data_IF_481395503115
#
_entry.id   IF_481395503115
#
_cell.length_a   1.000
_cell.length_b   1.000
_cell.length_c   1.000
_cell.angle_alpha   90.00
_cell.angle_beta   90.00
_cell.angle_gamma   90.00
#
_symmetry.space_group_name_H-M   'P 1'
#
loop_
_entity.id
_entity.type
_entity.pdbx_description
1 polymer ?
#
# COMPACT_ATOMS: atom_id res chain seq x y z
N UNK A 1 24.74 -9.62 8.03
CA UNK A 1 24.08 -10.44 7.09
C UNK A 1 24.18 -10.49 5.76
N UNK A 2 24.43 -11.39 5.14
CA UNK A 2 24.29 -11.79 3.50
C UNK A 2 23.31 -12.94 3.29
N UNK A 3 22.59 -12.28 2.76
CA UNK A 3 21.42 -13.51 1.77
C UNK A 3 21.52 -14.05 0.55
N UNK A 4 22.01 -15.15 -0.35
CA UNK A 4 22.01 -15.46 -1.58
C UNK A 4 20.58 -15.76 -1.94
N UNK A 5 19.90 -14.53 -2.82
CA UNK A 5 18.76 -14.43 -3.72
C UNK A 5 18.77 -15.46 -4.88
N UNK A 6 18.03 -15.96 -5.74
CA UNK A 6 18.24 -16.42 -6.94
C UNK A 6 18.33 -14.67 -7.99
N UNK A 7 18.54 -14.84 -9.10
CA UNK A 7 18.58 -14.09 -9.78
C UNK A 7 17.06 -13.13 -10.31
N UNK A 8 17.25 -11.92 -10.59
CA UNK A 8 16.09 -10.96 -10.00
C UNK A 8 15.28 -11.62 -11.67
N UNK A 9 15.19 -12.24 -12.64
CA UNK A 9 14.77 -12.47 -13.75
C UNK A 9 13.69 -14.33 -13.13
N UNK A 10 14.43 -14.90 -12.51
CA UNK A 10 13.96 -16.47 -11.68
C UNK A 10 13.15 -15.34 -10.40
N UNK A 11 12.92 -14.39 -9.94
CA UNK A 11 12.33 -14.03 -9.03
C UNK A 11 11.07 -13.29 -9.35
N UNK A 12 11.48 -12.47 -10.75
CA UNK A 12 10.07 -11.82 -11.73
C UNK A 12 9.18 -13.41 -11.89
N UNK A 13 9.91 -14.16 -11.92
CA UNK A 13 8.82 -15.56 -12.67
C UNK A 13 8.39 -15.54 -11.54
N UNK A 14 8.92 -16.03 -10.50
CA UNK A 14 8.11 -16.67 -8.47
C UNK A 14 7.03 -15.57 -8.78
N UNK A 15 7.49 -14.25 -8.88
CA UNK A 15 6.05 -12.85 -8.34
C UNK A 15 5.27 -13.11 -8.81
N UNK A 16 5.23 -13.41 -10.75
CA UNK A 16 4.32 -13.17 -11.67
C UNK A 16 3.27 -14.35 -11.42
N UNK A 17 4.03 -15.63 -11.10
CA UNK A 17 2.81 -16.48 -10.27
C UNK A 17 2.49 -16.47 -8.93
N UNK A 18 2.57 -15.78 -8.59
CA UNK A 18 1.97 -15.26 -6.84
C UNK A 18 0.48 -14.47 -7.78
N UNK A 19 1.12 -13.56 -8.38
CA UNK A 19 -0.30 -12.34 -9.17
C UNK A 19 -1.40 -12.90 -9.77
N UNK A 20 -0.93 -14.40 -10.70
CA UNK A 20 -1.87 -15.44 -11.39
C UNK A 20 -2.55 -16.39 -10.84
N UNK A 21 -1.92 -16.73 -9.31
CA UNK A 21 -3.03 -17.73 -8.74
C UNK A 21 -4.50 -17.66 -8.84
N UNK A 22 -5.14 -18.23 -9.03
CA UNK A 22 -6.45 -18.34 -8.87
C UNK A 22 -6.93 -18.13 -7.37
N UNK A 23 -7.53 -16.74 -7.17
CA UNK A 23 -8.29 -16.23 -5.65
C UNK A 23 -9.45 -17.25 -5.73
N UNK A 24 -9.30 -18.39 -5.22
CA UNK A 24 -10.26 -19.07 -4.48
C UNK A 24 -9.66 -19.29 -2.78
N UNK A 25 -10.50 -18.43 -1.97
CA UNK A 25 -11.38 -18.94 -0.95
C UNK A 25 -10.00 -19.18 0.06
N UNK A 26 -8.55 -18.41 0.41
CA UNK A 26 -8.45 -18.54 1.51
C UNK A 26 -7.09 -17.32 1.42
N UNK A 27 -6.82 -16.30 2.27
CA UNK A 27 -6.06 -15.73 2.00
C UNK A 27 -4.51 -15.88 1.98
N UNK A 28 -4.40 -17.35 3.09
CA UNK A 28 -3.09 -17.73 3.73
C UNK A 28 -3.08 -19.12 3.28
N UNK A 29 -3.97 -20.00 2.03
CA UNK A 29 -3.79 -21.44 2.25
C UNK A 29 -2.75 -21.22 1.14
N UNK A 30 -1.74 -22.40 1.57
CA UNK A 30 -0.59 -22.62 0.75
C UNK A 30 -1.61 -23.96 -0.39
N UNK A 31 -0.76 -23.12 -1.76
CA UNK A 31 -1.47 -23.96 -3.22
C UNK A 31 -0.70 -25.54 -2.74
N UNK A 32 -1.57 -26.40 -2.89
CA UNK A 32 -0.86 -27.74 -2.84
C UNK A 32 0.04 -28.44 -4.59
N UNK A 33 1.29 -27.90 -4.22
CA UNK A 33 1.99 -28.26 -5.69
C UNK A 33 2.93 -27.36 -6.93
N UNK A 34 2.80 -25.96 -6.18
CA UNK A 34 3.53 -25.24 -6.42
C UNK A 34 5.01 -25.30 -5.54
N UNK A 35 6.33 -24.84 -6.03
CA UNK A 35 7.18 -24.19 -4.59
C UNK A 35 6.69 -22.88 -4.27
N UNK A 36 5.91 -23.22 -3.00
CA UNK A 36 5.20 -21.99 -2.33
C UNK A 36 6.79 -20.77 -2.10
N UNK A 37 5.65 -19.61 -2.78
CA UNK A 37 6.91 -18.29 -3.05
C UNK A 37 7.96 -17.79 -1.78
N UNK A 38 6.73 -18.21 -1.11
CA UNK A 38 7.37 -18.12 0.48
C UNK A 38 8.92 -18.69 0.60
N UNK A 39 9.61 -20.15 0.56
CA UNK A 39 10.51 -20.71 0.32
C UNK A 39 11.80 -20.02 -0.27
N UNK A 40 11.25 -19.20 -1.36
CA UNK A 40 12.17 -18.46 -1.61
C UNK A 40 12.77 -17.28 -0.98
N UNK A 41 12.01 -16.74 0.40
CA UNK A 41 12.07 -15.13 0.58
C UNK A 41 12.22 -15.87 2.24
N UNK A 42 12.34 -16.44 2.54
CA UNK A 42 12.22 -17.15 4.00
C UNK A 42 13.65 -16.80 4.47
N UNK A 43 14.67 -16.88 3.57
CA UNK A 43 15.77 -16.84 3.87
C UNK A 43 16.33 -15.56 4.53
N UNK A 44 15.44 -14.24 4.13
CA UNK A 44 15.36 -12.83 3.90
C UNK A 44 14.40 -12.60 5.65
N UNK A 45 13.22 -13.80 5.61
CA UNK A 45 12.83 -13.48 6.72
C UNK A 45 13.35 -13.91 8.26
N UNK A 46 14.22 -15.14 7.90
CA UNK A 46 14.74 -15.97 8.93
C UNK A 46 15.40 -14.83 10.10
N UNK A 47 16.62 -14.31 9.50
CA UNK A 47 17.32 -13.00 10.55
C UNK A 47 16.64 -12.04 11.41
N UNK A 48 15.47 -11.79 10.52
CA UNK A 48 14.30 -10.90 11.51
C UNK A 48 13.95 -11.54 12.46
N UNK A 49 13.33 -12.49 12.22
CA UNK A 49 12.37 -13.59 13.64
C UNK A 49 13.96 -13.66 14.53
N UNK A 50 14.92 -14.33 14.06
CA UNK A 50 16.38 -14.55 14.87
C UNK A 50 16.99 -14.02 15.74
N UNK A 51 16.39 -12.17 15.15
CA UNK A 51 17.09 -11.29 15.95
C UNK A 51 16.22 -10.10 16.24
N UNK A 52 14.64 -10.70 16.47
CA UNK A 52 13.82 -10.38 17.12
C UNK A 52 12.47 -10.70 18.24
N UNK A 53 12.53 -10.30 19.42
CA UNK A 53 11.42 -10.56 20.15
C UNK A 53 9.79 -10.87 19.29
N UNK A 54 9.30 -11.70 19.81
CA UNK A 54 7.75 -11.49 19.35
C UNK A 54 7.54 -10.17 20.39
N UNK A 55 6.31 -9.56 18.67
CA UNK A 55 5.83 -8.30 18.87
C UNK A 55 6.63 -6.90 18.72
N UNK A 56 8.12 -7.10 18.77
CA UNK A 56 9.38 -6.38 18.33
C UNK A 56 8.70 -5.91 17.19
N UNK A 57 8.62 -4.42 16.69
CA UNK A 57 8.21 -3.54 15.64
C UNK A 57 9.22 -4.05 14.95
N UNK A 58 9.00 -4.38 13.22
CA UNK A 58 9.88 -4.89 11.90
C UNK A 58 9.94 -3.69 11.44
N UNK A 59 10.89 -3.10 10.91
CA UNK A 59 10.62 -2.09 10.01
C UNK A 59 11.37 -2.07 8.55
N UNK A 60 10.97 -2.96 7.54
CA UNK A 60 11.26 -3.08 6.15
C UNK A 60 11.60 -1.72 5.08
N UNK A 61 12.68 -1.96 4.58
CA UNK A 61 13.18 -1.02 3.98
C UNK A 61 13.23 -1.46 2.29
N UNK A 62 13.12 -2.27 1.58
CA UNK A 62 12.54 -3.01 0.41
C UNK A 62 13.74 -1.84 -0.77
N UNK A 63 14.72 -3.11 -1.58
CA UNK A 63 14.75 -2.44 -3.07
C UNK A 63 14.67 -3.16 -4.07
N UNK A 64 14.82 -2.34 -4.93
CA UNK A 64 14.53 -3.60 -6.60
C UNK A 64 13.03 -3.65 -6.58
N UNK A 65 13.45 -5.13 -6.80
CA UNK A 65 12.43 -6.49 -6.78
C UNK A 65 11.27 -6.91 -5.48
N UNK A 66 12.12 -6.23 -4.57
CA UNK A 66 11.32 -7.03 -2.92
C UNK A 66 10.66 -5.70 -3.02
N UNK A 67 10.04 -4.54 -3.67
CA UNK A 67 9.18 -4.02 -3.31
C UNK A 67 8.11 -4.64 -3.67
N UNK A 68 7.84 -6.04 -4.79
CA UNK A 68 6.48 -6.53 -4.87
C UNK A 68 6.47 -7.55 -4.37
N UNK A 69 7.44 -7.92 -3.35
CA UNK A 69 7.54 -9.05 -2.60
C UNK A 69 6.47 -8.62 -1.18
N UNK A 70 5.45 -9.16 -0.50
CA UNK A 70 4.88 -9.20 0.56
C UNK A 70 5.44 -10.69 1.81
N UNK A 71 6.92 -9.34 2.06
CA UNK A 71 7.74 -10.31 3.04
C UNK A 71 7.10 -10.10 4.15
N UNK A 72 6.27 -9.76 4.67
CA UNK A 72 4.92 -9.68 5.80
C UNK A 72 4.73 -10.83 6.31
N UNK A 73 4.27 -11.66 4.85
CA UNK A 73 3.02 -12.43 4.65
C UNK A 73 4.03 -14.05 4.60
N UNK A 74 5.23 -14.01 4.65
CA UNK A 74 5.71 -14.74 4.08
C UNK A 74 6.24 -15.55 5.42
N UNK A 75 5.70 -16.95 5.65
CA UNK A 75 6.21 -18.02 6.60
C UNK A 75 7.75 -18.22 7.15
N UNK A 76 7.58 -17.99 8.44
CA UNK A 76 8.61 -18.83 9.24
C UNK A 76 8.37 -20.19 10.08
N UNK A 77 8.78 -20.84 10.67
CA UNK A 77 8.41 -22.33 11.31
C UNK A 77 7.42 -22.47 11.53
N UNK A 78 6.16 -23.47 11.60
CA UNK A 78 5.20 -23.90 11.76
C UNK A 78 4.01 -22.76 10.74
N UNK A 79 4.64 -21.92 9.46
CA UNK A 79 3.66 -21.68 9.01
C UNK A 79 3.13 -20.14 9.11
N UNK A 80 4.01 -20.09 10.65
CA UNK A 80 2.99 -18.49 10.96
C UNK A 80 3.60 -17.43 10.30
N UNK A 81 3.51 -16.48 9.90
CA UNK A 81 3.76 -15.26 9.15
C UNK A 81 4.17 -14.24 9.76
N UNK A 82 5.34 -13.40 9.33
CA UNK A 82 6.26 -12.59 9.82
C UNK A 82 4.91 -11.46 10.46
N UNK A 83 4.02 -10.67 9.75
CA UNK A 83 2.84 -10.21 10.39
C UNK A 83 1.98 -11.02 11.73
N UNK A 84 2.14 -12.50 11.57
CA UNK A 84 1.37 -12.46 12.27
C UNK A 84 2.02 -12.49 14.18
N UNK A 85 3.58 -12.89 14.02
CA UNK A 85 4.13 -12.88 15.11
C UNK A 85 4.75 -11.21 15.35
N UNK A 86 4.87 -10.20 14.34
CA UNK A 86 5.42 -8.85 14.67
C UNK A 86 4.48 -7.98 14.02
N UNK A 87 4.62 -6.49 14.49
CA UNK A 87 3.68 -5.47 14.14
C UNK A 87 5.02 -4.76 13.07
N UNK A 88 4.52 -5.19 11.18
CA UNK A 88 5.50 -4.40 10.11
C UNK A 88 5.04 -3.32 9.61
N UNK A 89 6.35 -2.73 9.27
CA UNK A 89 5.86 -1.17 8.96
C UNK A 89 6.69 -1.30 7.45
N UNK A 90 6.60 -0.99 6.34
CA UNK A 90 7.04 -0.89 5.41
C UNK A 90 7.16 0.58 4.62
N UNK A 91 8.56 1.04 4.09
CA UNK A 91 8.96 2.79 4.04
C UNK A 91 9.65 2.63 2.91
N UNK A 92 9.82 3.19 1.73
CA UNK A 92 10.41 3.34 0.50
C UNK A 92 12.23 3.88 0.78
N UNK A 93 12.39 4.37 1.93
CA UNK A 93 13.90 4.53 2.44
C UNK A 93 14.02 4.81 3.67
N UNK A 94 15.06 4.60 4.36
CA UNK A 94 15.89 5.01 5.57
C UNK A 94 14.87 6.13 5.63
N UNK A 95 15.49 7.01 4.78
CA UNK A 95 15.49 8.89 4.94
C UNK A 95 13.85 8.97 5.41
N UNK A 96 12.86 8.39 4.50
CA UNK A 96 11.30 8.23 5.10
C UNK A 96 11.02 8.15 6.31
N UNK A 97 11.49 6.74 6.69
CA UNK A 97 11.80 6.29 8.28
C UNK A 97 11.97 7.19 9.01
N UNK A 98 13.40 7.94 9.00
CA UNK A 98 13.92 8.48 9.83
C UNK A 98 12.74 10.28 10.19
N UNK A 99 12.05 10.29 8.77
CA UNK A 99 11.33 11.77 9.11
C UNK A 99 9.70 11.05 9.91
N UNK A 100 9.51 10.10 9.42
CA UNK A 100 8.23 9.42 9.81
C UNK A 100 8.48 9.64 12.03
N UNK A 101 9.47 9.07 12.22
CA UNK A 101 9.91 8.58 13.62
C UNK A 101 9.78 10.49 14.18
N UNK A 102 10.07 11.22 13.41
CA UNK A 102 9.92 12.82 14.24
C UNK A 102 8.74 12.91 14.51
N UNK A 103 8.55 13.76 15.87
CA UNK A 103 7.58 14.01 16.80
C UNK A 103 6.86 14.79 15.63
N UNK A 104 5.41 14.62 15.05
CA UNK A 104 4.53 15.89 14.87
C UNK A 104 3.93 16.63 15.42
N UNK A 105 4.37 18.04 14.96
CA UNK A 105 3.41 19.40 15.74
C UNK A 105 1.58 19.09 15.17
N UNK A 106 0.51 19.18 16.15
CA UNK A 106 -0.69 19.47 15.76
C UNK A 106 -0.77 17.49 15.88
N UNK A 107 -1.77 17.44 16.71
CA UNK A 107 -3.01 16.38 17.29
C UNK A 107 -3.81 16.85 18.06
N UNK A 108 -5.02 17.08 17.45
CA UNK A 108 -6.13 18.26 18.26
C UNK A 108 -7.44 18.18 18.05
N UNK A 109 -8.02 17.19 17.31
CA UNK A 109 -9.30 17.01 16.73
C UNK A 109 -9.47 16.20 16.16
N UNK A 110 -10.54 14.96 16.45
CA UNK A 110 -10.55 13.52 16.22
C UNK A 110 -11.59 13.52 14.83
N UNK A 111 -11.29 14.67 13.83
CA UNK A 111 -12.20 14.85 12.73
C UNK A 111 -12.18 13.50 11.79
N UNK A 112 -12.76 12.90 11.24
CA UNK A 112 -12.02 11.30 10.04
C UNK A 112 -12.93 11.62 8.97
N UNK A 113 -12.18 12.85 8.11
CA UNK A 113 -12.91 12.40 7.17
C UNK A 113 -12.90 10.89 6.31
N UNK A 114 -14.42 9.98 6.49
CA UNK A 114 -14.68 8.77 5.34
C UNK A 114 -15.09 9.03 4.21
N UNK A 115 -14.39 8.47 3.26
CA UNK A 115 -14.94 8.63 1.55
C UNK A 115 -15.15 7.12 1.63
N UNK A 116 -16.60 6.92 1.20
CA UNK A 116 -17.23 5.82 0.27
C UNK A 116 -17.59 5.91 -1.14
N UNK A 117 -16.55 5.87 -1.66
CA UNK A 117 -16.72 6.17 -3.59
C UNK A 117 -17.08 5.58 -4.13
N UNK A 118 -17.84 5.08 -4.73
CA UNK A 118 -18.30 4.43 -6.17
C UNK A 118 -18.65 4.73 -7.33
N UNK A 119 -18.34 3.74 -8.53
CA UNK A 119 -18.60 3.99 -9.67
C UNK A 119 -20.40 3.46 -9.74
N UNK A 120 -20.82 4.25 -10.32
CA UNK A 120 -22.99 3.87 -10.02
C UNK A 120 -22.87 2.41 -10.77
N UNK A 121 -22.14 2.17 -11.98
CA UNK A 121 -21.75 0.89 -12.37
C UNK A 121 -21.53 -0.13 -12.09
N UNK A 122 -20.53 -0.18 -10.50
CA UNK A 122 -19.78 -0.60 -10.29
C UNK A 122 -20.24 -0.69 -8.84
N UNK A 123 -21.24 -0.31 -8.08
CA UNK A 123 -20.94 -0.14 -6.49
C UNK A 123 -20.15 -1.24 -5.58
N UNK A 124 -19.53 -0.10 -4.45
CA UNK A 124 -18.93 -1.36 -3.70
C UNK A 124 -19.70 -1.72 -2.50
N UNK A 125 -20.31 -2.40 -2.18
CA UNK A 125 -21.36 -3.02 -1.66
C UNK A 125 -21.53 -2.72 -0.41
N UNK A 126 -19.80 -3.00 0.39
CA UNK A 126 -19.55 -2.66 1.44
C UNK A 126 -18.83 -1.58 1.81
N UNK A 127 -18.89 -0.59 0.92
CA UNK A 127 -17.95 0.38 0.91
C UNK A 127 -18.64 1.42 2.40
N UNK A 128 -19.57 1.99 2.32
CA UNK A 128 -20.77 2.16 3.36
C UNK A 128 -20.66 1.65 4.80
N UNK A 129 -20.73 0.32 5.18
CA UNK A 129 -20.36 -0.25 6.06
C UNK A 129 -19.71 -0.26 6.54
N UNK A 130 -18.06 -0.64 5.76
CA UNK A 130 -16.59 -0.39 6.16
C UNK A 130 -16.49 1.39 6.77
N UNK A 131 -16.89 2.00 5.96
CA UNK A 131 -17.06 3.61 6.67
C UNK A 131 -17.71 3.36 7.87
N UNK A 132 -18.61 3.53 7.94
CA UNK A 132 -19.58 3.14 9.12
C UNK A 132 -19.01 2.24 10.49
N UNK A 133 -18.34 1.40 10.40
CA UNK A 133 -17.75 0.72 10.91
C UNK A 133 -16.50 1.36 11.41
N UNK A 134 -15.39 1.77 10.33
CA UNK A 134 -14.13 2.61 11.02
C UNK A 134 -14.60 3.65 11.66
N UNK A 135 -15.71 4.39 11.23
CA UNK A 135 -15.79 5.71 12.33
C UNK A 135 -15.89 4.94 13.45
N UNK A 136 -17.26 4.52 13.66
CA UNK A 136 -17.74 3.69 14.97
C UNK A 136 -16.44 3.61 16.28
N UNK A 137 -15.44 2.31 15.21
CA UNK A 137 -14.31 1.98 16.40
C UNK A 137 -13.11 3.25 16.55
N UNK A 138 -12.92 4.19 15.46
CA UNK A 138 -12.29 5.34 16.08
C UNK A 138 -12.90 6.66 16.40
N UNK A 139 -13.98 6.12 17.57
CA UNK A 139 -14.85 7.39 17.78
C UNK A 139 -15.11 8.42 16.89
N UNK A 140 -15.05 8.53 15.46
CA UNK A 140 -14.95 9.62 14.99
C UNK A 140 -16.37 10.78 14.62
N UNK A 141 -16.62 11.91 15.19
CA UNK A 141 -17.61 12.41 15.27
C UNK A 141 -17.04 13.56 13.50
N UNK A 142 -16.01 13.83 12.61
CA UNK A 142 -15.87 14.06 11.27
C UNK A 142 -17.61 13.82 10.68
N UNK A 143 -17.51 14.49 9.71
CA UNK A 143 -17.81 14.38 8.27
C UNK A 143 -17.77 13.63 7.30
N UNK A 144 -18.44 12.78 7.11
CA UNK A 144 -18.42 11.16 6.03
C UNK A 144 -18.41 11.36 4.80
N UNK A 145 -18.16 11.48 3.93
CA UNK A 145 -18.81 11.71 2.78
C UNK A 145 -18.99 10.19 2.49
N UNK A 146 -19.84 9.98 1.50
CA UNK A 146 -20.80 8.55 1.66
C UNK A 146 -21.20 7.97 0.22
N UNK A 147 -21.03 7.47 -0.94
CA UNK A 147 -22.19 7.36 -2.00
C UNK A 147 -22.29 8.59 -3.07
N UNK A 148 -22.94 9.25 -3.11
CA UNK A 148 -23.19 10.23 -4.16
C UNK A 148 -22.37 11.30 -3.38
N UNK A 149 -22.45 11.75 -2.21
CA UNK A 149 -21.53 12.67 -1.92
C UNK A 149 -20.20 12.61 -1.68
N UNK A 150 -20.08 11.36 -2.32
CA UNK A 150 -18.45 10.91 -1.71
C UNK A 150 -17.65 11.44 -3.29
N UNK A 151 -18.09 12.98 -3.96
CA UNK A 151 -17.26 12.88 -4.98
C UNK A 151 -15.57 13.30 -5.18
N UNK A 152 -15.02 13.56 -6.15
CA UNK A 152 -13.95 14.68 -6.35
C UNK A 152 -13.58 15.83 -5.52
N UNK A 153 -14.83 16.62 -5.87
CA UNK A 153 -15.25 17.66 -5.16
C UNK A 153 -15.13 17.96 -4.38
N UNK A 154 -15.85 17.57 -3.70
CA UNK A 154 -16.28 17.15 -1.86
C UNK A 154 -15.35 16.88 -1.19
N UNK A 155 -14.67 15.41 -1.58
CA UNK A 155 -13.46 14.85 -0.75
C UNK A 155 -12.30 15.85 -0.94
N UNK A 156 -11.97 16.92 -1.80
CA UNK A 156 -10.54 17.84 -1.95
C UNK A 156 -10.86 18.53 -1.58
N UNK A 157 -12.45 19.29 -1.24
CA UNK A 157 -12.81 20.74 -0.48
C UNK A 157 -12.68 20.38 0.54
N UNK A 158 -13.12 19.18 0.86
CA UNK A 158 -13.26 18.69 2.74
C UNK A 158 -11.69 18.16 3.23
N UNK A 159 -10.54 17.83 2.25
CA UNK A 159 -9.45 17.83 2.64
C UNK A 159 -8.62 19.17 2.93
N UNK A 160 -8.94 20.17 1.84
CA UNK A 160 -8.77 21.59 2.21
C UNK A 160 -9.27 22.57 3.48
N UNK A 161 -10.27 21.73 3.84
CA UNK A 161 -10.81 22.72 5.29
C UNK A 161 -9.90 22.13 6.04
N UNK A 162 -8.83 21.16 6.16
CA UNK A 162 -8.46 20.83 7.09
C UNK A 162 -9.02 20.04 8.69
N UNK A 163 -8.29 20.15 9.46
CA UNK A 163 -8.45 20.19 11.32
C UNK A 163 -9.41 18.28 11.61
N UNK A 164 -8.23 17.15 10.36
CA UNK A 164 -8.48 16.00 10.70
C UNK A 164 -7.48 15.89 10.72
N UNK A 165 -7.45 14.15 11.72
CA UNK A 165 -6.61 13.21 12.18
C UNK A 165 -5.99 11.89 11.06
N UNK A 166 -7.26 11.87 9.86
CA UNK A 166 -7.47 10.72 9.80
C UNK A 166 -7.93 10.88 8.25
N UNK A 167 -7.69 10.05 7.06
CA UNK A 167 -8.39 10.12 5.93
C UNK A 167 -8.71 8.73 5.65
N UNK A 168 -9.72 7.90 5.24
CA UNK A 168 -10.20 6.60 4.70
C UNK A 168 -10.96 6.90 3.78
N UNK A 169 -10.27 6.34 2.84
CA UNK A 169 -10.81 6.46 1.20
C UNK A 169 -10.99 4.63 0.85
N UNK A 170 -12.37 4.27 0.78
CA UNK A 170 -12.69 3.18 0.31
C UNK A 170 -13.25 3.41 -1.37
N UNK A 171 -12.85 3.06 -2.55
CA UNK A 171 -13.10 3.29 -3.80
C UNK A 171 -12.44 2.19 -4.36
N UNK A 172 -13.09 2.29 -6.08
CA UNK A 172 -11.89 1.84 -6.79
C UNK A 172 -11.12 2.62 -7.52
N UNK A 173 -9.64 1.73 -7.47
CA UNK A 173 -8.60 2.35 -8.39
C UNK A 173 -8.26 1.57 -9.14
N UNK A 174 -7.04 2.46 -9.79
CA UNK A 174 -6.37 1.68 -10.60
C UNK A 174 -5.64 2.06 -10.91
N UNK A 175 -4.06 1.34 -10.71
CA UNK A 175 -2.59 1.33 -11.06
C UNK A 175 -1.99 1.04 -12.38
N UNK A 176 -1.32 2.49 -12.85
CA UNK A 176 -0.77 1.96 -14.25
C UNK A 176 0.56 1.77 -14.16
N UNK A 177 1.43 0.68 -14.53
CA UNK A 177 2.63 0.59 -14.32
C UNK A 177 3.35 1.27 -15.08
N UNK A 178 3.30 1.57 -16.76
CA UNK A 178 3.94 2.23 -17.67
C UNK A 178 3.32 4.31 -17.28
N UNK A 179 2.73 4.36 -16.76
CA UNK A 179 2.37 5.56 -16.35
C UNK A 179 2.18 5.88 -14.85
N UNK A 180 2.92 5.72 -13.81
CA UNK A 180 2.59 5.53 -11.90
C UNK A 180 1.81 6.37 -11.85
N UNK A 181 2.21 8.15 -12.05
CA UNK A 181 1.21 9.04 -11.69
C UNK A 181 -0.17 8.97 -12.66
N UNK A 182 -0.43 8.66 -13.61
CA UNK A 182 -1.92 8.74 -14.48
C UNK A 182 -2.39 7.50 -13.26
N UNK A 183 -2.22 6.90 -12.61
CA UNK A 183 -2.92 5.93 -11.68
C UNK A 183 -4.10 6.46 -10.89
N UNK A 184 -4.64 6.30 -10.73
CA UNK A 184 -6.14 6.58 -10.40
C UNK A 184 -6.73 6.16 -9.13
N UNK A 185 -7.57 6.57 -8.18
CA UNK A 185 -8.75 6.31 -7.61
C UNK A 185 -10.44 7.20 -8.18
N UNK A 186 -11.03 6.01 -7.97
CA UNK A 186 -12.22 6.41 -8.39
C UNK A 186 -13.82 7.34 -7.31
N UNK A 187 -13.12 8.24 -6.69
CA UNK A 187 -14.72 8.61 -6.10
C UNK A 187 -15.76 8.70 -6.89
N UNK A 188 -17.30 8.83 -6.72
CA UNK A 188 -18.25 8.79 -6.71
C UNK A 188 -18.13 10.45 -8.32
N UNK A 189 -19.20 10.28 -9.15
CA UNK A 189 -19.17 11.00 -10.16
C UNK A 189 -19.55 12.62 -9.46
N UNK A 190 -18.83 13.25 -10.24
CA UNK A 190 -19.32 14.37 -9.64
C UNK A 190 -20.85 15.37 -10.89
N UNK A 191 -21.76 16.00 -10.04
CA UNK A 191 -23.12 16.00 -10.93
C UNK A 191 -22.42 17.46 -11.93
N UNK A 192 -22.83 17.26 -13.51
CA UNK A 192 -23.92 16.66 -13.83
C UNK A 192 -23.92 14.79 -14.60
N UNK A 193 -22.90 14.74 -14.86
CA UNK A 193 -22.49 13.64 -15.33
C UNK A 193 -21.39 13.15 -15.03
N UNK A 194 -21.12 11.78 -15.31
CA UNK A 194 -19.44 11.25 -15.03
C UNK A 194 -18.69 11.02 -16.18
N UNK A 195 -17.58 11.66 -15.54
CA UNK A 195 -16.07 12.37 -16.51
C UNK A 195 -15.10 11.41 -16.31
N UNK A 196 -13.88 11.35 -16.96
CA UNK A 196 -12.63 11.11 -16.52
C UNK A 196 -12.36 12.47 -15.58
N UNK A 197 -12.62 13.61 -15.36
CA UNK A 197 -12.30 14.75 -14.43
C UNK A 197 -12.71 14.17 -13.13
N UNK A 198 -13.40 12.86 -12.89
CA UNK A 198 -14.04 12.90 -11.77
C UNK A 198 -13.33 11.70 -10.79
N UNK A 199 -11.90 11.68 -11.35
CA UNK A 199 -11.03 10.80 -11.30
C UNK A 199 -9.75 11.35 -10.47
N UNK A 200 -9.36 10.83 -9.02
CA UNK A 200 -8.35 11.22 -8.50
C UNK A 200 -7.34 10.86 -8.34
N UNK A 201 -5.81 11.42 -9.26
CA UNK A 201 -5.03 10.82 -10.14
C UNK A 201 -3.71 10.81 -8.79
N UNK A 202 -3.04 9.80 -8.83
CA UNK A 202 -1.98 9.80 -8.46
C UNK A 202 -0.71 11.30 -8.09
N UNK A 203 -0.83 11.90 -9.48
CA UNK A 203 -0.14 12.90 -9.40
C UNK A 203 -1.24 14.38 -8.90
N UNK A 204 -2.05 14.30 -9.02
CA UNK A 204 -3.17 15.39 -8.51
C UNK A 204 -2.77 15.10 -6.60
N UNK A 205 -2.60 14.07 -6.29
CA UNK A 205 -2.76 13.44 -4.85
C UNK A 205 -1.18 14.13 -4.67
N UNK A 206 -0.32 13.41 -4.84
CA UNK A 206 1.28 14.50 -4.55
C UNK A 206 1.25 15.65 -4.59
N UNK A 207 0.10 16.10 -5.44
CA UNK A 207 0.40 17.90 -4.95
C UNK A 207 -0.67 18.48 -4.14
N UNK A 208 -0.79 16.99 -3.35
CA UNK A 208 -1.91 18.06 -2.21
C UNK A 208 -1.02 18.02 -0.40
N UNK A 209 -1.53 19.02 0.13
CA UNK A 209 -1.10 18.79 1.26
C UNK A 209 -2.12 18.12 2.50
N UNK A 210 -1.54 17.16 2.82
CA UNK A 210 -2.23 16.81 3.55
C UNK A 210 -1.86 16.48 5.31
N UNK A 211 -1.96 17.16 6.23
CA UNK A 211 -1.60 17.47 7.27
C UNK A 211 -2.86 16.66 8.34
N UNK A 212 -2.24 14.95 8.14
CA UNK A 212 -3.28 13.90 8.93
C UNK A 212 -2.04 13.21 9.00
N UNK A 213 -2.35 12.48 10.46
CA UNK A 213 -1.87 11.22 11.35
C UNK A 213 -1.62 10.05 10.16
N UNK A 214 -3.03 9.78 9.66
CA UNK A 214 -3.05 8.45 8.88
C UNK A 214 -4.24 8.62 7.71
N UNK A 215 -3.93 7.99 7.01
CA UNK A 215 -4.54 7.66 5.48
C UNK A 215 -4.27 6.06 5.41
N UNK A 216 -5.65 5.80 5.25
CA UNK A 216 -6.01 4.16 4.86
C UNK A 216 -6.82 4.36 3.03
N UNK A 217 -6.07 2.87 2.74
CA UNK A 217 -6.76 3.34 1.47
C UNK A 217 -6.85 2.13 1.02
N UNK A 218 -8.33 1.82 1.28
CA UNK A 218 -9.11 0.73 0.41
C UNK A 218 -9.51 0.39 -1.07
N UNK A 219 -8.64 0.42 -2.17
CA UNK A 219 -8.82 0.34 -3.40
C UNK A 219 -8.90 -0.82 -3.97
N UNK A 220 -9.56 -1.71 -5.04
CA UNK A 220 -9.51 -2.82 -6.00
C UNK A 220 -8.47 -2.00 -6.70
N UNK A 221 -7.71 -2.72 -7.25
CA UNK A 221 -6.95 -3.40 -8.34
C UNK A 221 -6.11 -4.74 -8.43
N UNK A 222 -5.84 -5.46 -9.15
CA UNK A 222 -5.02 -6.74 -9.00
C UNK A 222 -3.43 -5.33 -9.26
N UNK A 223 -2.55 -6.28 -7.80
CA UNK A 223 -1.01 -5.40 -8.07
C UNK A 223 -0.57 -6.99 -8.74
N UNK A 224 -0.75 -6.02 -10.29
CA UNK A 224 0.38 -6.78 -11.36
C UNK A 224 1.69 -6.33 -11.36
N UNK A 225 2.86 -6.67 -11.05
CA UNK A 225 3.61 -6.16 -10.87
C UNK A 225 4.79 -5.95 -12.48
N UNK A 226 4.38 -4.93 -12.71
CA UNK A 226 4.92 -4.26 -14.43
C UNK A 226 6.30 -3.99 -13.39
N UNK A 227 7.22 -4.81 -13.76
CA UNK A 227 8.59 -4.44 -13.75
C UNK A 227 9.25 -3.30 -14.57
N UNK A 228 9.57 -1.91 -15.10
CA UNK A 228 9.90 -1.34 -15.94
C UNK A 228 11.60 -1.91 -16.09
N UNK A 229 11.78 -2.56 -17.19
CA UNK A 229 13.60 -3.03 -17.68
C UNK A 229 14.58 -1.39 -17.17
N UNK A 230 14.63 -1.54 -16.72
CA UNK A 230 15.92 -0.65 -16.55
C UNK A 230 17.05 -1.13 -17.60
N UNK A 231 17.56 -0.96 -18.36
CA UNK A 231 18.86 -1.03 -19.49
C UNK A 231 19.51 -1.12 -18.79
N UNK A 232 21.12 -2.00 -18.57
CA UNK A 232 22.11 -2.19 -17.80
C UNK A 232 22.65 -1.05 -17.82
N UNK A 233 23.06 -0.23 -16.86
CA UNK A 233 23.66 1.39 -16.77
C UNK A 233 25.00 0.45 -16.97
N UNK A 234 25.61 0.76 -17.82
CA UNK A 234 27.52 0.37 -17.90
C UNK A 234 27.71 0.79 -16.11
N UNK A 235 28.08 -0.08 -15.66
CA UNK A 235 29.11 0.12 -14.17
C UNK A 235 30.06 0.71 -14.89
N UNK A 236 30.13 1.93 -14.44
CA UNK A 236 32.12 2.58 -14.59
C UNK A 236 32.32 2.25 -13.16
N UNK A 237 33.50 1.79 -13.18
CA UNK A 237 34.37 1.00 -11.97
C UNK A 237 34.88 2.39 -11.38
N UNK A 238 34.37 2.53 -10.33
CA UNK A 238 34.74 3.37 -9.25
C UNK A 238 36.43 2.94 -9.13
N UNK A 239 37.31 3.96 -9.10
CA UNK A 239 38.93 3.71 -9.01
C UNK A 239 38.62 4.62 -7.21
N UNK A 240 39.59 4.55 -6.38
CA UNK A 240 39.43 5.61 -5.52
C UNK A 240 40.87 6.20 -5.55
N UNK A 241 40.96 7.51 -5.40
CA UNK A 241 42.28 8.60 -5.30
C UNK A 241 43.44 7.56 -5.14
N UNK A 242 44.77 7.99 -5.94
CA UNK A 242 45.85 7.44 -5.36
C UNK A 242 46.47 8.49 -4.47
N UNK A 243 47.70 7.97 -3.81
CA UNK A 243 48.03 8.84 -2.50
C UNK A 243 49.30 9.91 -3.21
#
# INVERSE_FOLDING_TARGET
MTVDLPPDDELRETLRGLSEAPGVGHPFGAAPGGTSWERVFRPLVAPLVEHSAEGDPIWLVPSGILHHVPLHAVGWRDSVTLCERNPVTVTPSATVTTRLLAPRRGAGGGSVPLVAGSDAERPLAHARTEVETAATALGADGERLVGERATKTAVLARIALGGMDIVHLACHGRFDAAAPLDSWIQPSPDPPAPGPSDRLTARELCGLRLDVRLVTLGACERLVAHTSRRSPARHGAWRPPSP
#
